data_IF_211515411169
#
_entry.id   IF_211515411169
#
_cell.length_a   1.000
_cell.length_b   1.000
_cell.length_c   1.000
_cell.angle_alpha   90.00
_cell.angle_beta   90.00
_cell.angle_gamma   90.00
#
_symmetry.space_group_name_H-M   'P 1'
#
loop_
_entity.id
_entity.type
_entity.pdbx_description
1 polymer ?
#
# COMPACT_ATOMS: atom_id res chain seq x y z
N UNK A 1 7.90 -4.34 15.12
CA UNK A 1 7.20 -3.28 14.85
C UNK A 1 5.82 -3.94 14.94
N UNK A 2 4.92 -2.45 15.80
CA UNK A 2 3.53 -2.48 15.91
C UNK A 2 2.65 -1.33 14.81
N UNK A 3 3.44 -0.73 14.13
CA UNK A 3 2.85 0.28 13.10
C UNK A 3 3.60 0.72 12.02
N UNK A 4 2.79 0.68 10.91
CA UNK A 4 3.11 0.96 9.54
C UNK A 4 2.69 2.64 9.60
N UNK A 5 3.02 3.73 9.33
CA UNK A 5 2.74 4.83 8.13
C UNK A 5 3.08 5.17 7.32
N UNK A 6 1.96 5.89 5.78
CA UNK A 6 2.32 6.22 5.18
C UNK A 6 2.26 7.97 4.66
N UNK A 7 2.83 8.31 4.09
CA UNK A 7 2.33 9.48 3.56
C UNK A 7 2.19 10.12 2.33
N UNK A 8 1.16 11.02 1.53
CA UNK A 8 1.54 11.27 0.39
C UNK A 8 0.94 12.99 -0.04
N UNK A 9 1.35 13.70 -0.61
CA UNK A 9 0.98 15.20 -0.37
C UNK A 9 1.22 15.35 -2.31
N UNK A 10 -0.25 16.20 -2.08
CA UNK A 10 -0.83 16.70 -3.63
C UNK A 10 -0.66 18.06 -3.72
N UNK A 11 -0.28 18.47 -4.21
CA UNK A 11 -0.53 20.66 -4.06
C UNK A 11 -0.20 20.35 -2.28
N UNK A 12 -1.17 21.68 -2.07
CA UNK A 12 -1.53 21.73 -0.52
C UNK A 12 -2.18 20.95 0.35
N UNK A 13 -2.31 19.79 -0.16
CA UNK A 13 -3.01 18.38 0.68
C UNK A 13 -2.15 17.58 0.96
N UNK A 14 -2.15 17.23 2.35
CA UNK A 14 -1.41 16.17 2.84
C UNK A 14 -2.46 14.75 3.27
N UNK A 15 -2.45 13.71 2.80
CA UNK A 15 -2.70 12.67 3.38
C UNK A 15 -1.47 11.90 4.40
N UNK A 16 -1.92 11.63 5.50
CA UNK A 16 -1.30 10.96 6.33
C UNK A 16 -2.32 9.27 7.10
N UNK A 17 -2.16 8.59 6.95
CA UNK A 17 -2.82 6.75 6.85
C UNK A 17 -1.21 5.83 7.68
N UNK A 18 -1.79 5.40 8.47
CA UNK A 18 -0.79 4.16 9.20
C UNK A 18 -2.29 3.30 9.82
N UNK A 19 -1.70 2.13 9.83
CA UNK A 19 -2.27 1.09 11.12
C UNK A 19 -1.66 0.71 12.32
N UNK A 20 -1.97 0.21 13.09
CA UNK A 20 -1.12 -0.23 14.40
C UNK A 20 -1.68 -1.56 14.81
N UNK A 21 -0.67 -2.86 15.09
CA UNK A 21 -1.44 -3.92 15.13
C UNK A 21 -1.47 -4.31 16.80
N UNK A 22 -2.78 -4.24 17.24
CA UNK A 22 -3.15 -4.36 18.55
C UNK A 22 -3.27 -5.81 18.67
N UNK A 23 -4.11 -6.78 18.33
CA UNK A 23 -3.65 -7.62 18.99
C UNK A 23 -4.51 -8.55 17.30
N UNK A 24 -3.57 -9.07 16.47
CA UNK A 24 -3.98 -9.09 14.92
C UNK A 24 -3.19 -10.80 15.26
N UNK A 25 -3.71 -12.12 14.35
CA UNK A 25 -3.52 -13.18 14.42
C UNK A 25 -1.87 -13.20 13.32
N UNK A 26 -0.67 -12.87 13.57
CA UNK A 26 0.14 -12.31 12.92
C UNK A 26 0.87 -13.48 11.82
N UNK A 27 0.55 -15.24 11.54
CA UNK A 27 0.13 -15.77 11.41
C UNK A 27 -0.21 -16.11 9.99
N UNK A 28 -1.49 -15.76 10.12
CA UNK A 28 -2.73 -15.25 9.30
C UNK A 28 -2.48 -14.15 8.58
N UNK A 29 -2.01 -12.82 9.27
CA UNK A 29 -1.02 -11.82 8.74
C UNK A 29 -0.20 -12.08 7.57
N UNK A 30 0.97 -12.85 8.00
CA UNK A 30 2.12 -13.42 7.07
C UNK A 30 1.62 -14.71 5.89
N UNK A 31 0.48 -15.09 5.99
CA UNK A 31 -0.26 -16.04 5.01
C UNK A 31 -0.81 -15.30 4.05
N UNK A 32 -1.48 -14.04 4.29
CA UNK A 32 -2.23 -13.29 3.76
C UNK A 32 -1.36 -11.94 2.66
N UNK A 33 0.01 -11.82 3.10
CA UNK A 33 1.13 -10.70 2.72
C UNK A 33 1.32 -11.47 1.74
N UNK A 34 1.24 -11.78 0.61
CA UNK A 34 2.41 -11.46 -0.12
C UNK A 34 3.64 -10.98 -0.92
N UNK A 35 4.26 -10.85 0.05
CA UNK A 35 5.53 -10.20 -0.04
C UNK A 35 6.29 -10.51 -0.98
N UNK A 36 7.14 -10.20 -1.47
CA UNK A 36 8.87 -10.64 -2.43
C UNK A 36 9.72 -10.85 -1.53
N UNK A 37 10.03 -12.28 -1.33
CA UNK A 37 11.09 -12.48 -1.06
C UNK A 37 12.13 -11.81 -0.83
N UNK A 38 12.32 -11.48 -1.94
CA UNK A 38 14.03 -10.23 -1.85
C UNK A 38 13.66 -9.07 -1.12
N UNK A 39 12.41 -8.46 -0.52
CA UNK A 39 12.65 -7.50 0.47
C UNK A 39 12.76 -8.13 1.84
N UNK A 40 13.26 -9.42 2.03
CA UNK A 40 13.63 -10.13 3.27
C UNK A 40 15.08 -10.12 3.12
N UNK A 41 15.46 -10.49 2.34
CA UNK A 41 17.33 -10.61 1.95
C UNK A 41 17.50 -9.91 2.07
N UNK A 42 17.43 -8.46 1.24
CA UNK A 42 17.51 -7.14 1.14
C UNK A 42 17.97 -6.67 3.09
N UNK A 43 17.12 -7.13 3.79
CA UNK A 43 16.69 -6.50 5.56
C UNK A 43 17.42 -7.34 6.44
N UNK A 44 18.10 -8.48 6.13
CA UNK A 44 18.49 -9.27 6.99
C UNK A 44 17.36 -9.92 7.93
N UNK A 45 16.44 -10.15 7.23
CA UNK A 45 15.17 -10.80 7.87
C UNK A 45 14.55 -11.97 7.52
N UNK A 46 14.52 -12.89 7.67
CA UNK A 46 13.76 -14.18 7.88
C UNK A 46 12.48 -14.55 7.02
N UNK A 47 11.27 -13.18 8.01
CA UNK A 47 9.87 -13.21 7.63
C UNK A 47 9.26 -12.45 8.09
N UNK A 48 7.87 -11.98 7.56
CA UNK A 48 7.19 -10.80 7.67
C UNK A 48 7.00 -11.10 9.53
N UNK A 49 6.56 -12.42 9.94
CA UNK A 49 6.67 -12.31 11.32
C UNK A 49 7.49 -12.04 12.03
N UNK A 50 8.87 -12.19 11.85
CA UNK A 50 10.06 -11.67 12.47
C UNK A 50 10.48 -10.43 13.06
N UNK A 51 9.19 -9.25 12.08
CA UNK A 51 9.51 -7.74 11.89
C UNK A 51 7.91 -6.94 12.34
N UNK A 52 7.33 -7.62 12.88
CA UNK A 52 5.85 -7.18 13.54
C UNK A 52 5.79 -8.03 14.92
N UNK A 53 5.06 -6.91 15.33
CA UNK A 53 4.71 -8.10 16.84
C UNK A 53 3.25 -6.74 17.20
N UNK A 54 2.27 -7.80 18.59
CA UNK A 54 1.45 -6.88 18.49
C UNK A 54 1.69 -5.81 19.55
N UNK A 55 1.20 -4.79 19.55
CA UNK A 55 0.73 -3.94 21.01
C UNK A 55 0.24 -4.52 22.49
N UNK A 56 -0.57 -5.12 21.98
CA UNK A 56 -1.19 -5.66 23.08
C UNK A 56 -0.70 -6.41 23.94
N UNK A 57 0.62 -7.47 22.99
CA UNK A 57 1.68 -8.51 23.85
C UNK A 57 2.92 -7.89 24.33
N UNK A 58 3.10 -6.24 23.95
CA UNK A 58 4.08 -5.64 24.48
C UNK A 58 3.58 -4.96 25.84
N UNK A 59 3.17 -4.69 25.96
CA UNK A 59 2.05 -4.07 26.91
C UNK A 59 1.71 -5.19 28.21
N UNK A 60 1.34 -6.25 27.65
CA UNK A 60 1.52 -7.10 28.75
C UNK A 60 2.36 -7.56 29.53
N UNK A 61 3.57 -7.73 29.06
CA UNK A 61 5.25 -7.90 29.11
C UNK A 61 5.11 -6.86 30.28
N UNK A 62 5.24 -5.45 29.50
CA UNK A 62 5.77 -3.83 30.32
C UNK A 62 5.14 -2.97 31.18
N UNK A 63 3.96 -3.71 31.22
CA UNK A 63 3.21 -2.94 31.94
C UNK A 63 1.64 -3.78 32.51
N UNK A 64 2.08 -4.74 33.30
CA UNK A 64 1.16 -5.73 33.56
C UNK A 64 -0.47 -5.55 34.12
N UNK A 65 0.02 -4.15 35.28
CA UNK A 65 -1.17 -4.25 35.63
C UNK A 65 -2.08 -3.11 35.19
N UNK A 66 -1.67 -3.20 33.77
CA UNK A 66 -2.97 -2.54 33.22
C UNK A 66 -3.95 -3.42 32.27
N UNK A 67 -5.49 -3.06 31.78
CA UNK A 67 -6.15 -3.98 31.34
C UNK A 67 -6.14 -4.74 30.66
N UNK A 68 -6.52 -5.58 29.83
CA UNK A 68 -5.85 -6.46 28.42
C UNK A 68 -5.90 -5.18 27.72
N UNK A 69 -5.13 -4.83 26.40
CA UNK A 69 -5.51 -3.94 25.55
C UNK A 69 -6.48 -4.05 23.91
N UNK A 70 -7.47 -3.36 23.97
CA UNK A 70 -8.15 -4.12 22.87
C UNK A 70 -7.93 -2.50 21.63
N UNK A 71 -8.37 -2.78 20.26
CA UNK A 71 -8.76 -2.08 19.51
C UNK A 71 -9.36 -0.82 20.17
N UNK A 72 -10.83 -0.92 20.89
CA UNK A 72 -11.17 -0.03 21.50
C UNK A 72 -10.74 1.12 22.08
N UNK A 73 -10.14 0.13 22.91
CA UNK A 73 -9.31 1.15 23.91
C UNK A 73 -8.27 1.62 23.38
N UNK A 74 -7.61 1.50 22.16
CA UNK A 74 -6.57 1.86 20.67
C UNK A 74 -7.58 3.24 20.64
N UNK A 75 -8.19 2.75 19.78
CA UNK A 75 -9.15 3.98 19.67
C UNK A 75 -9.81 5.12 20.35
N UNK A 76 -9.51 4.60 21.78
CA UNK A 76 -10.54 5.64 22.41
C UNK A 76 -9.33 6.98 22.97
N UNK A 77 -8.04 6.17 23.13
CA UNK A 77 -6.84 7.15 23.46
C UNK A 77 -6.48 8.00 22.55
N UNK A 78 -6.88 7.67 21.46
CA UNK A 78 -5.99 8.45 19.94
C UNK A 78 -7.45 9.76 20.05
N UNK A 79 -8.94 9.19 20.27
CA UNK A 79 -9.46 10.04 20.19
C UNK A 79 -9.64 10.97 21.53
N UNK A 80 -9.11 10.76 22.46
CA UNK A 80 -8.54 11.91 23.99
C UNK A 80 -7.54 12.71 23.59
N UNK A 81 -6.71 12.53 22.68
CA UNK A 81 -5.50 13.12 21.73
C UNK A 81 -5.72 14.03 20.80
N UNK A 82 -6.97 14.05 20.14
CA UNK A 82 -6.92 14.63 19.28
C UNK A 82 -8.15 15.92 18.90
N UNK A 83 -7.41 16.98 18.26
CA UNK A 83 -8.37 17.56 18.22
C UNK A 83 -9.10 17.77 17.04
N UNK A 84 -10.63 18.58 17.11
CA UNK A 84 -11.87 18.40 16.41
C UNK A 84 -12.65 17.76 16.92
N UNK A 85 -14.00 17.95 15.89
CA UNK A 85 -15.10 17.94 16.22
C UNK A 85 -15.58 16.09 15.86
N UNK A 86 -16.34 15.31 16.17
CA UNK A 86 -16.96 14.46 15.79
C UNK A 86 -18.14 14.06 14.81
N UNK A 87 -17.95 14.29 13.37
CA UNK A 87 -18.82 14.24 12.40
C UNK A 87 -19.52 12.30 12.59
N UNK A 88 -20.94 12.60 12.75
CA UNK A 88 -21.71 11.23 12.80
C UNK A 88 -22.15 11.28 11.33
N UNK A 89 -22.00 10.13 10.27
CA UNK A 89 -22.70 9.37 9.20
C UNK A 89 -24.28 9.57 9.40
N UNK A 90 -25.44 10.46 8.80
CA UNK A 90 -26.48 10.22 8.73
C UNK A 90 -26.86 9.58 7.35
N UNK A 91 -28.37 8.97 7.31
CA UNK A 91 -29.10 8.53 6.74
C UNK A 91 -28.83 8.47 4.71
N UNK A 92 -28.65 10.58 4.57
CA UNK A 92 -28.30 10.73 3.57
C UNK A 92 -26.71 10.58 2.64
N UNK A 93 -25.82 10.41 3.86
CA UNK A 93 -23.99 9.83 3.81
C UNK A 93 -24.28 8.80 3.45
N UNK A 94 -25.44 7.79 3.65
CA UNK A 94 -25.17 6.07 3.52
C UNK A 94 -25.69 6.14 2.08
N UNK A 95 -26.39 6.83 1.85
CA UNK A 95 -27.26 7.10 0.39
C UNK A 95 -25.95 7.71 -0.74
N UNK A 96 -25.45 8.46 -0.40
CA UNK A 96 -24.34 9.03 -1.02
C UNK A 96 -23.34 7.95 -1.42
N UNK A 97 -23.05 7.31 -0.08
CA UNK A 97 -21.78 6.56 -0.36
C UNK A 97 -22.02 5.05 -1.19
N UNK A 98 -23.59 4.76 -1.38
CA UNK A 98 -23.99 3.69 -1.43
C UNK A 98 -23.77 3.82 -3.33
N UNK A 99 -24.59 5.15 -3.70
CA UNK A 99 -24.32 5.50 -4.81
C UNK A 99 -22.74 5.33 -5.54
N UNK A 100 -22.00 6.02 -4.52
CA UNK A 100 -20.56 6.33 -4.89
C UNK A 100 -19.85 4.66 -5.14
N UNK A 101 -20.42 3.68 -4.61
CA UNK A 101 -20.01 2.50 -4.43
C UNK A 101 -20.30 1.90 -5.66
N UNK A 102 -21.49 1.69 -5.88
CA UNK A 102 -22.30 1.23 -7.14
C UNK A 102 -22.01 2.41 -8.76
N UNK A 103 -21.50 3.32 -8.44
CA UNK A 103 -21.20 4.19 -10.17
C UNK A 103 -19.56 3.74 -10.05
N UNK A 104 -18.76 3.19 -9.23
CA UNK A 104 -17.50 3.47 -9.25
C UNK A 104 -17.05 1.98 -8.50
N UNK A 105 -17.06 2.26 -7.35
CA UNK A 105 -15.99 1.17 -6.68
C UNK A 105 -16.35 -0.21 -6.74
N UNK A 106 -17.31 -0.57 -7.08
CA UNK A 106 -17.77 -2.25 -7.44
C UNK A 106 -17.68 -2.25 -8.89
N UNK A 107 -17.78 -1.54 -9.78
CA UNK A 107 -17.65 -1.73 -11.36
C UNK A 107 -16.49 -2.47 -11.50
N UNK A 108 -16.53 -3.31 -12.99
CA UNK A 108 -14.97 -4.18 -12.93
C UNK A 108 -14.25 -3.06 -13.64
N UNK A 109 -14.39 -2.36 -14.12
CA UNK A 109 -13.10 -0.91 -14.47
C UNK A 109 -12.66 -0.76 -13.75
N UNK A 110 -13.36 -0.23 -12.38
CA UNK A 110 -12.16 -0.05 -10.98
C UNK A 110 -11.74 -0.88 -10.27
N UNK A 111 -12.04 -2.21 -10.51
CA UNK A 111 -11.24 -3.46 -9.45
C UNK A 111 -10.49 -4.20 -10.47
N UNK A 112 -10.78 -4.02 -11.56
CA UNK A 112 -9.91 -4.77 -12.71
C UNK A 112 -9.27 -4.07 -13.73
N UNK A 113 -10.46 -3.58 -14.65
CA UNK A 113 -10.39 -2.99 -16.11
C UNK A 113 -8.97 -1.95 -15.95
N UNK A 114 -8.54 -1.33 -14.73
CA UNK A 114 -7.45 -0.55 -14.92
C UNK A 114 -5.76 -1.30 -15.04
N UNK A 115 -6.30 -2.73 -14.97
CA UNK A 115 -4.69 -3.29 -15.58
C UNK A 115 -4.52 -3.65 -16.60
N UNK A 116 -4.12 -2.53 -17.73
CA UNK A 116 -3.67 -3.40 -19.17
C UNK A 116 -2.85 -4.76 -19.00
N UNK A 117 -3.30 -5.47 -20.56
CA UNK A 117 -2.94 -6.45 -20.90
C UNK A 117 -1.54 -6.13 -21.01
N UNK A 118 -0.82 -6.92 -20.57
CA UNK A 118 0.78 -6.83 -21.51
C UNK A 118 1.58 -8.41 -22.09
N UNK A 119 2.20 -7.63 -22.86
CA UNK A 119 2.59 -9.32 -23.60
C UNK A 119 3.42 -9.90 -22.29
N UNK A 120 4.59 -8.97 -21.99
CA UNK A 120 6.20 -9.24 -21.01
C UNK A 120 5.91 -8.50 -19.90
N UNK A 121 6.54 -8.63 -19.06
CA UNK A 121 6.83 -8.70 -17.68
C UNK A 121 8.88 -8.67 -17.42
N UNK A 122 8.98 -7.17 -17.11
CA UNK A 122 10.13 -7.79 -16.34
C UNK A 122 10.42 -7.14 -14.70
N UNK A 123 11.07 -7.67 -13.81
CA UNK A 123 11.80 -6.53 -12.75
C UNK A 123 12.94 -7.04 -12.38
N UNK A 124 13.21 -6.25 -11.70
CA UNK A 124 14.63 -5.89 -11.41
C UNK A 124 14.62 -5.02 -9.66
N UNK A 125 15.57 -5.81 -9.18
CA UNK A 125 15.84 -4.68 -7.86
C UNK A 125 17.08 -4.03 -7.47
N UNK A 126 17.05 -2.78 -7.33
CA UNK A 126 17.91 -2.21 -7.30
C UNK A 126 18.40 -1.87 -5.87
N UNK A 127 19.58 -1.07 -5.48
CA UNK A 127 19.58 -0.75 -4.35
C UNK A 127 19.20 0.49 -3.72
N UNK A 128 18.55 1.16 -4.17
CA UNK A 128 17.34 2.22 -4.19
C UNK A 128 15.80 2.06 -4.06
N UNK A 129 15.20 0.76 -4.59
CA UNK A 129 14.20 -0.10 -4.94
C UNK A 129 14.02 -0.84 -5.96
N UNK A 130 13.04 -1.29 -6.20
CA UNK A 130 12.49 -2.28 -7.25
C UNK A 130 11.34 -1.69 -8.17
N UNK A 131 12.34 -1.79 -9.73
CA UNK A 131 11.24 -1.56 -10.53
C UNK A 131 10.55 -2.62 -11.84
N UNK A 132 9.65 -2.72 -11.96
CA UNK A 132 9.19 -3.68 -12.78
C UNK A 132 8.62 -2.76 -13.81
N UNK A 133 8.49 -3.42 -14.79
CA UNK A 133 8.18 -3.44 -16.35
C UNK A 133 7.56 -3.80 -17.04
N UNK A 134 6.15 -3.32 -17.25
CA UNK A 134 5.38 -4.16 -18.01
C UNK A 134 5.14 -3.39 -19.99
N UNK A 135 5.48 -4.75 -20.27
CA UNK A 135 5.46 -3.82 -21.97
C UNK A 135 4.68 -4.80 -23.20
N UNK A 136 4.29 -4.48 -24.09
CA UNK A 136 3.51 -4.49 -25.24
C UNK A 136 4.53 -4.50 -26.50
N UNK A 137 4.61 -5.65 -26.91
CA UNK A 137 5.73 -6.30 -28.07
C UNK A 137 4.41 -5.90 -29.81
N UNK A 138 4.86 -5.21 -30.33
CA UNK A 138 4.04 -5.36 -31.71
C UNK A 138 4.94 -5.66 -33.00
N UNK A 139 4.99 -6.28 -33.67
CA UNK A 139 5.90 -6.59 -34.74
C UNK A 139 7.63 -5.74 -34.96
N UNK A 140 8.50 -6.22 -33.45
CA UNK A 140 9.55 -6.05 -32.54
C UNK A 140 9.48 -4.80 -32.42
N UNK A 141 8.95 -4.15 -32.07
CA UNK A 141 8.82 -2.66 -31.42
C UNK A 141 8.10 -2.58 -30.33
N UNK A 142 8.11 -1.50 -29.28
CA UNK A 142 7.55 -1.66 -28.10
C UNK A 142 6.56 -0.37 -28.28
N UNK A 143 5.27 -0.63 -27.99
CA UNK A 143 4.10 0.10 -28.59
C UNK A 143 3.17 0.83 -27.37
N UNK A 144 3.32 -0.11 -25.87
CA UNK A 144 3.13 0.42 -24.81
C UNK A 144 4.31 -0.03 -23.92
N UNK A 145 4.28 1.00 -22.94
CA UNK A 145 5.66 0.34 -21.83
C UNK A 145 4.63 1.66 -20.38
N UNK A 146 5.10 0.64 -18.98
CA UNK A 146 4.70 1.27 -17.97
C UNK A 146 5.20 0.68 -16.86
N UNK A 147 6.18 1.74 -15.67
CA UNK A 147 6.51 1.48 -14.68
C UNK A 147 6.28 1.56 -13.80
N UNK A 148 6.22 0.67 -12.65
CA UNK A 148 5.97 0.02 -11.53
C UNK A 148 7.20 0.09 -10.59
N UNK A 149 7.12 0.36 -9.34
CA UNK A 149 7.62 -0.14 -8.08
C UNK A 149 7.69 1.06 -6.90
N UNK A 150 8.67 0.46 -6.17
CA UNK A 150 8.88 1.46 -4.85
C UNK A 150 10.02 2.47 -4.76
N UNK A 151 10.11 3.36 -5.99
CA UNK A 151 10.82 4.25 -6.45
C UNK A 151 10.06 5.66 -6.34
N UNK A 152 11.19 6.74 -6.22
CA UNK A 152 10.69 7.97 -6.31
C UNK A 152 10.89 8.89 -7.32
N UNK A 153 10.51 9.58 -7.89
CA UNK A 153 10.70 10.42 -9.07
C UNK A 153 11.40 11.74 -8.62
N UNK A 154 12.12 12.22 -8.84
CA UNK A 154 12.70 13.71 -8.62
C UNK A 154 12.27 14.21 -9.70
N UNK A 155 11.18 15.57 -9.73
CA UNK A 155 10.49 16.29 -10.59
C UNK A 155 9.65 15.67 -11.07
N UNK A 156 9.26 16.98 -12.25
CA UNK A 156 8.08 17.17 -13.14
C UNK A 156 8.56 16.60 -13.82
N UNK A 157 9.83 15.28 -14.66
CA UNK A 157 10.57 14.81 -15.94
C UNK A 157 9.30 13.88 -17.04
N UNK A 158 9.30 14.23 -18.34
CA UNK A 158 8.57 13.25 -18.72
C UNK A 158 8.52 11.78 -18.68
N UNK A 159 7.64 11.18 -18.92
CA UNK A 159 6.84 9.90 -18.41
C UNK A 159 7.76 9.24 -18.86
N UNK A 160 8.86 8.23 -18.13
CA UNK A 160 9.36 6.99 -18.69
C UNK A 160 8.77 6.50 -19.69
N UNK A 161 7.52 6.21 -19.45
CA UNK A 161 6.77 5.41 -20.32
C UNK A 161 6.73 6.40 -21.52
N UNK A 162 6.92 7.59 -21.94
CA UNK A 162 6.62 8.30 -23.24
C UNK A 162 8.06 8.13 -24.05
N UNK A 163 9.45 7.78 -23.06
CA UNK A 163 10.97 7.73 -23.59
C UNK A 163 10.91 6.36 -23.87
N UNK A 164 10.40 5.24 -23.92
CA UNK A 164 10.87 3.86 -23.81
C UNK A 164 9.86 3.21 -24.68
N UNK A 165 8.46 4.29 -24.84
CA UNK A 165 7.54 3.80 -26.51
C UNK A 165 8.42 4.24 -27.63
N UNK A 166 9.05 4.89 -28.05
CA UNK A 166 9.86 4.95 -29.17
C UNK A 166 10.92 3.74 -29.51
N UNK A 167 11.46 2.97 -28.20
CA UNK A 167 12.43 2.13 -28.95
C UNK A 167 12.19 0.94 -29.12
N UNK A 168 13.06 1.15 -30.41
CA UNK A 168 12.92 -0.48 -30.95
C UNK A 168 14.13 -1.87 -30.09
N UNK A 169 13.49 -2.70 -30.59
CA UNK A 169 14.08 -3.89 -29.72
C UNK A 169 15.23 -4.77 -30.58
N UNK A 170 16.67 -4.53 -30.57
CA UNK A 170 17.31 -5.01 -31.39
C UNK A 170 17.73 -6.74 -30.15
N UNK A 171 17.60 -7.84 -30.97
CA UNK A 171 18.29 -9.05 -30.13
C UNK A 171 19.47 -8.63 -30.06
#
# INVERSE_FOLDING_TARGET
KVAGVAHCRRGMRYLHHGCILVNSDLDVLSQALNVDPAKYKSKGVASVRSRVGNLAEYLAVHSPDLPPLTVQRVRDAIMEHRSGDEYRMNAADFVAITRLRDAKYSTWDWTYGASPPFTERKAQRFAWGKVEVSYDIRQGSVVECHFYGDFFMAGPGKSLTDEVSSCEIYD
#
